data_IF_800382667994
#
_entry.id   IF_800382667994
#
_cell.length_a   1.000
_cell.length_b   1.000
_cell.length_c   1.000
_cell.angle_alpha   90.00
_cell.angle_beta   90.00
_cell.angle_gamma   90.00
#
_symmetry.space_group_name_H-M   'P 1'
#
loop_
_entity.id
_entity.type
_entity.pdbx_description
1 polymer ?
#
# COMPACT_ATOMS: atom_id res chain seq x y z
N UNK A 1 -2.39 17.50 1.34
CA UNK A 1 -2.19 16.63 -0.16
C UNK A 1 -3.59 15.68 -0.50
N UNK A 2 -4.33 15.93 -1.71
CA UNK A 2 -5.61 15.08 -2.07
C UNK A 2 -5.17 13.60 -1.90
N UNK A 3 -5.97 13.32 -1.25
CA UNK A 3 -5.97 11.61 -1.30
C UNK A 3 -7.69 11.26 -1.36
N UNK A 4 -7.74 9.95 -1.36
CA UNK A 4 -9.12 9.45 -1.21
C UNK A 4 -9.65 9.05 -0.08
N UNK A 5 -10.78 9.69 0.31
CA UNK A 5 -11.81 10.01 1.41
C UNK A 5 -12.75 9.31 1.69
N UNK A 6 -13.33 8.71 0.39
CA UNK A 6 -14.73 8.19 0.21
C UNK A 6 -14.86 6.39 0.72
N UNK A 7 -15.88 5.86 0.17
CA UNK A 7 -15.90 4.95 1.22
C UNK A 7 -15.36 3.73 0.40
N UNK A 8 -14.85 2.83 1.36
CA UNK A 8 -13.42 1.91 0.90
C UNK A 8 -13.86 0.70 0.34
N UNK A 9 -15.39 0.66 1.24
CA UNK A 9 -16.03 -1.35 0.77
C UNK A 9 -16.24 -1.32 -0.68
N UNK A 10 -16.70 0.07 -1.23
CA UNK A 10 -17.77 0.37 -2.50
C UNK A 10 -16.30 -0.01 -3.46
N UNK A 11 -15.11 0.14 -3.07
CA UNK A 11 -13.65 0.19 -4.03
C UNK A 11 -13.48 -1.49 -4.17
N UNK A 12 -13.42 -1.40 -2.59
CA UNK A 12 -13.11 -3.25 -2.43
C UNK A 12 -14.02 -3.92 -3.11
N UNK A 13 -15.03 -4.03 -3.38
CA UNK A 13 -16.31 -4.32 -4.14
C UNK A 13 -16.52 -3.99 -5.80
N UNK A 14 -15.96 -3.20 -5.98
CA UNK A 14 -15.91 -2.81 -7.12
C UNK A 14 -14.68 -3.73 -8.06
N UNK A 15 -13.56 -3.98 -7.50
CA UNK A 15 -12.32 -4.72 -7.77
C UNK A 15 -12.51 -6.33 -7.50
N UNK A 16 -13.50 -6.53 -6.70
CA UNK A 16 -13.83 -8.03 -6.02
C UNK A 16 -12.37 -8.53 -5.44
N UNK A 17 -11.89 -7.31 -4.79
CA UNK A 17 -10.57 -7.67 -3.74
C UNK A 17 -10.89 -7.00 -2.57
N UNK A 18 -10.65 -7.60 -1.17
CA UNK A 18 -10.52 -6.99 -0.01
C UNK A 18 -8.81 -6.14 -0.11
N UNK A 19 -9.23 -4.64 -0.54
CA UNK A 19 -7.76 -4.12 -0.24
C UNK A 19 -7.69 -3.20 1.20
N UNK A 20 -8.96 -3.00 2.26
CA UNK A 20 -7.95 -2.12 3.15
C UNK A 20 -8.56 -3.13 4.45
N UNK A 21 -9.14 -4.16 4.27
CA UNK A 21 -9.71 -5.06 5.98
C UNK A 21 -9.05 -5.93 5.86
N UNK A 22 -8.36 -6.06 6.99
CA UNK A 22 -7.48 -7.32 7.66
C UNK A 22 -8.32 -8.73 8.09
N UNK A 23 -9.28 -8.75 7.09
CA UNK A 23 -10.49 -10.14 7.79
C UNK A 23 -11.65 -10.05 8.13
N UNK A 24 -12.01 -8.61 8.46
CA UNK A 24 -13.68 -8.49 8.42
C UNK A 24 -14.73 -8.38 7.23
N UNK A 25 -15.46 -9.43 7.67
CA UNK A 25 -16.01 -10.17 6.29
C UNK A 25 -17.10 -9.21 5.58
N UNK A 26 -16.16 -8.45 4.32
CA UNK A 26 -17.13 -7.63 3.61
C UNK A 26 -18.11 -8.02 2.67
N UNK A 27 -19.31 -7.87 3.37
CA UNK A 27 -20.48 -8.48 2.82
C UNK A 27 -20.47 -8.12 0.94
N UNK A 28 -21.09 -9.33 0.50
CA UNK A 28 -21.10 -8.85 -0.68
C UNK A 28 -19.74 -8.40 -2.16
N UNK A 29 -18.60 -9.28 -1.61
CA UNK A 29 -17.73 -8.72 -2.15
C UNK A 29 -17.67 -8.90 -3.97
N UNK A 30 -18.11 -9.77 -4.05
CA UNK A 30 -18.03 -9.86 -5.65
C UNK A 30 -19.45 -9.60 -6.65
N UNK A 31 -19.99 -8.75 -5.59
CA UNK A 31 -21.35 -7.56 -6.22
C UNK A 31 -21.26 -6.63 -6.54
N UNK A 32 -20.33 -6.22 -7.55
CA UNK A 32 -20.26 -4.65 -8.12
C UNK A 32 -21.40 -3.83 -7.69
N UNK A 33 -20.74 -2.43 -6.60
CA UNK A 33 -21.59 -1.81 -6.45
C UNK A 33 -22.35 -0.86 -7.46
N UNK A 34 -23.72 -0.35 -7.00
CA UNK A 34 -24.74 -0.06 -7.92
C UNK A 34 -26.02 -0.37 -8.17
N UNK A 35 -27.03 0.38 -9.01
CA UNK A 35 -28.15 -0.35 -9.64
C UNK A 35 -28.10 -1.69 -9.74
N UNK A 36 -26.80 -1.70 -11.09
CA UNK A 36 -26.66 -2.75 -11.75
C UNK A 36 -25.76 -3.85 -11.50
N UNK A 37 -25.58 -3.31 -10.49
CA UNK A 37 -24.13 -4.69 -9.71
C UNK A 37 -24.51 -6.09 -9.49
N UNK A 38 -26.34 -6.37 -8.98
CA UNK A 38 -26.72 -7.43 -9.26
C UNK A 38 -26.67 -8.13 -10.53
N UNK A 39 -26.73 -7.50 -11.49
CA UNK A 39 -26.71 -7.86 -12.80
C UNK A 39 -25.75 -8.16 -13.30
N UNK A 40 -24.29 -8.28 -12.38
CA UNK A 40 -23.13 -8.32 -12.85
C UNK A 40 -22.27 -7.75 -13.89
N UNK A 41 -21.32 -7.63 -14.28
CA UNK A 41 -20.61 -7.40 -15.44
C UNK A 41 -20.51 -8.10 -17.02
N UNK A 42 -20.66 -7.98 -18.02
CA UNK A 42 -20.09 -8.11 -18.95
C UNK A 42 -18.52 -8.83 -19.00
N UNK A 43 -18.48 -9.63 -19.53
CA UNK A 43 -16.76 -9.95 -19.98
C UNK A 43 -15.82 -8.72 -20.45
N UNK A 44 -14.96 -8.14 -19.41
CA UNK A 44 -14.40 -7.35 -19.41
C UNK A 44 -13.31 -7.89 -21.00
N UNK A 45 -13.08 -6.57 -21.88
CA UNK A 45 -12.38 -6.45 -22.39
C UNK A 45 -10.98 -6.19 -21.97
N UNK A 46 -9.84 -6.60 -22.83
CA UNK A 46 -8.26 -6.44 -22.39
C UNK A 46 -7.96 -5.53 -21.09
N UNK A 47 -8.84 -4.36 -22.44
CA UNK A 47 -8.43 -2.89 -21.72
C UNK A 47 -9.00 -3.06 -20.26
N UNK A 48 -10.19 -3.43 -20.10
CA UNK A 48 -10.90 -3.80 -18.78
C UNK A 48 -9.96 -4.23 -17.65
N UNK A 49 -9.69 -5.18 -17.72
CA UNK A 49 -8.74 -6.08 -17.66
C UNK A 49 -7.29 -5.30 -16.61
N UNK A 50 -6.92 -4.67 -17.80
CA UNK A 50 -5.60 -3.85 -17.23
C UNK A 50 -6.12 -2.87 -16.80
N UNK A 51 -6.86 -1.88 -16.63
CA UNK A 51 -7.36 -1.04 -16.03
C UNK A 51 -7.77 -1.13 -14.77
N UNK A 52 -8.92 -2.54 -14.26
CA UNK A 52 -9.17 -2.59 -12.94
C UNK A 52 -7.79 -3.04 -12.72
N UNK A 53 -6.49 -4.05 -13.02
CA UNK A 53 -4.95 -4.50 -12.12
C UNK A 53 -4.53 -3.26 -11.94
N UNK A 54 -4.83 -1.79 -13.07
CA UNK A 54 -3.98 -0.39 -12.52
C UNK A 54 -4.70 -0.01 -11.17
N UNK A 55 -5.95 0.06 -11.29
CA UNK A 55 -7.12 0.61 -10.33
C UNK A 55 -6.57 0.13 -8.96
N UNK A 56 -7.04 -1.31 -9.14
CA UNK A 56 -6.37 -2.60 -7.96
C UNK A 56 -5.43 -1.80 -7.15
N UNK A 57 -4.02 -2.21 -7.87
CA UNK A 57 -2.60 -1.47 -7.33
C UNK A 57 -2.68 -0.27 -7.00
N UNK A 58 -3.34 0.70 -7.28
CA UNK A 58 -3.12 2.70 -6.99
C UNK A 58 -4.27 2.06 -5.73
N UNK A 59 -5.15 1.59 -5.30
CA UNK A 59 -6.02 1.84 -4.19
C UNK A 59 -5.01 1.09 -3.54
N UNK A 60 -4.45 -0.14 -3.53
CA UNK A 60 -4.54 -0.46 -2.47
C UNK A 60 -3.01 0.09 -1.77
N UNK A 61 -2.20 0.85 -2.17
CA UNK A 61 -1.49 1.68 -2.02
C UNK A 61 -1.74 3.20 -1.47
N UNK A 62 -3.37 3.51 -1.63
CA UNK A 62 -3.52 5.01 -1.71
C UNK A 62 -3.21 5.71 -2.14
N UNK A 63 -2.68 6.13 -3.64
CA UNK A 63 -2.32 6.93 -4.24
C UNK A 63 -3.14 7.52 -5.16
N UNK A 64 -2.68 8.70 -5.93
CA UNK A 64 -3.34 9.45 -7.10
C UNK A 64 -2.99 8.86 -7.94
N UNK A 65 -3.25 9.09 -8.99
CA UNK A 65 -3.31 8.83 -10.54
C UNK A 65 -1.96 9.28 -10.74
N UNK A 66 -1.84 10.79 -11.02
CA UNK A 66 -0.91 11.39 -10.90
C UNK A 66 0.68 10.77 -10.98
N UNK A 67 0.00 10.41 -9.57
CA UNK A 67 1.75 9.84 -8.57
C UNK A 67 1.75 8.65 -8.76
N UNK A 68 1.01 7.88 -9.04
CA UNK A 68 1.25 6.34 -9.88
C UNK A 68 1.54 6.22 -10.89
N UNK A 69 1.22 7.19 -12.08
CA UNK A 69 1.48 7.32 -13.31
C UNK A 69 3.55 7.90 -13.17
N UNK A 70 4.26 8.60 -12.31
CA UNK A 70 5.59 9.11 -11.82
C UNK A 70 6.04 7.46 -11.85
N UNK A 71 5.74 7.07 -11.03
CA UNK A 71 6.10 5.59 -10.30
C UNK A 71 6.68 4.58 -11.71
N UNK A 72 5.12 4.64 -12.32
CA UNK A 72 5.13 3.56 -13.30
C UNK A 72 6.07 4.39 -14.33
N UNK A 73 6.70 5.84 -14.87
CA UNK A 73 7.02 6.68 -15.41
C UNK A 73 9.14 5.92 -15.28
N UNK A 74 9.08 5.94 -13.89
CA UNK A 74 9.87 5.70 -13.07
C UNK A 74 11.04 4.39 -13.02
N UNK A 75 9.65 3.48 -12.91
CA UNK A 75 10.34 1.86 -13.36
C UNK A 75 10.60 1.80 -14.91
N UNK A 76 10.23 1.99 -15.63
CA UNK A 76 10.57 2.07 -17.30
C UNK A 76 11.51 2.59 -17.51
N UNK A 77 12.39 3.56 -16.89
CA UNK A 77 13.32 3.94 -16.85
C UNK A 77 14.63 3.42 -16.13
N UNK A 78 13.90 2.41 -15.18
CA UNK A 78 14.87 1.26 -14.26
C UNK A 78 15.36 0.30 -15.33
N UNK A 79 16.73 -0.24 -14.68
CA UNK A 79 17.02 -1.52 -15.32
C UNK A 79 16.53 -2.70 -14.79
N UNK A 80 15.97 -3.70 -15.75
CA UNK A 80 15.41 -4.66 -14.92
C UNK A 80 14.05 -5.14 -15.10
N UNK A 81 13.29 -5.80 -14.91
CA UNK A 81 11.77 -6.09 -15.03
C UNK A 81 10.78 -4.81 -14.43
N UNK A 82 10.13 -3.93 -15.66
CA UNK A 82 9.33 -2.68 -14.93
C UNK A 82 8.57 -3.19 -13.94
N UNK A 83 7.97 -4.26 -14.30
CA UNK A 83 6.90 -4.59 -13.04
C UNK A 83 7.01 -5.00 -11.71
N UNK A 84 8.42 -5.47 -11.56
CA UNK A 84 8.84 -5.62 -9.88
C UNK A 84 9.71 -4.47 -9.61
N UNK A 85 10.20 -3.42 -10.37
CA UNK A 85 10.79 -2.08 -9.90
C UNK A 85 9.64 -1.31 -9.80
N UNK A 86 8.14 -1.35 -10.04
CA UNK A 86 7.48 -0.43 -9.88
C UNK A 86 6.76 -1.19 -8.55
N UNK A 87 6.41 -2.18 -8.48
CA UNK A 87 6.41 -2.95 -7.31
C UNK A 87 7.03 -2.42 -6.10
N UNK A 88 8.26 -2.56 -5.70
CA UNK A 88 10.01 -1.86 -5.05
C UNK A 88 9.45 -0.82 -4.81
N UNK A 89 8.96 0.16 -5.46
CA UNK A 89 9.15 1.91 -5.54
C UNK A 89 7.66 2.02 -4.93
N UNK A 90 6.72 1.03 -4.71
CA UNK A 90 5.63 1.50 -3.85
C UNK A 90 5.43 0.68 -2.56
N UNK A 91 6.10 -0.56 -2.53
CA UNK A 91 6.44 -0.61 -0.94
C UNK A 91 7.48 0.08 -0.18
N UNK A 92 8.27 0.58 -0.62
CA UNK A 92 9.52 1.98 -0.29
C UNK A 92 9.10 3.24 0.62
N UNK A 93 8.00 3.09 -0.02
CA UNK A 93 6.86 4.53 0.46
C UNK A 93 7.14 4.59 1.63
N UNK A 94 7.20 5.52 2.62
CA UNK A 94 7.24 5.72 4.38
C UNK A 94 5.82 5.09 4.70
N UNK A 95 5.21 5.78 4.15
CA UNK A 95 3.63 5.71 5.07
C UNK A 95 3.26 3.85 4.48
N UNK A 96 4.14 3.24 3.67
CA UNK A 96 3.64 1.22 3.27
C UNK A 96 4.85 1.21 4.33
N UNK A 97 5.58 1.61 4.81
CA UNK A 97 6.75 0.63 5.59
C UNK A 97 6.19 0.78 6.92
N UNK A 98 5.87 1.88 7.35
CA UNK A 98 4.92 2.33 8.76
C UNK A 98 3.82 0.92 8.76
N UNK A 99 2.90 0.83 7.57
CA UNK A 99 1.93 -0.03 7.78
C UNK A 99 2.71 -1.95 8.01
N UNK A 100 3.64 -1.86 7.23
CA UNK A 100 4.50 -3.00 7.13
C UNK A 100 4.96 -3.65 8.26
N UNK A 101 5.87 -2.58 9.12
CA UNK A 101 6.23 -2.95 10.09
C UNK A 101 5.17 -3.00 11.43
N UNK A 102 4.02 -3.42 11.03
CA UNK A 102 2.72 -3.55 12.03
C UNK A 102 2.80 -1.75 12.89
N UNK A 103 2.53 -0.83 13.18
CA UNK A 103 3.07 0.12 13.67
C UNK A 103 1.58 0.61 13.60
N UNK A 104 0.52 0.25 12.27
CA UNK A 104 -0.49 0.78 12.06
C UNK A 104 -1.32 -0.57 11.75
N UNK A 105 -2.48 -0.13 11.99
CA UNK A 105 -3.65 -1.18 11.46
C UNK A 105 -4.04 -1.59 9.76
N UNK A 106 -3.89 -0.40 8.96
CA UNK A 106 -3.99 0.14 7.74
C UNK A 106 -3.06 1.51 7.15
N UNK A 107 -3.25 0.76 6.11
CA UNK A 107 -2.57 1.60 5.33
C UNK A 107 -2.76 3.81 5.35
N UNK A 108 -3.71 4.00 5.17
CA UNK A 108 -4.59 4.93 5.51
C UNK A 108 -4.46 5.60 7.11
N UNK A 109 -4.14 4.84 8.35
CA UNK A 109 -3.74 5.15 9.38
C UNK A 109 -2.34 5.94 9.74
N UNK A 110 -1.36 4.42 8.52
CA UNK A 110 -0.04 4.83 8.87
C UNK A 110 0.24 5.83 8.20
N UNK A 111 -0.53 6.71 6.72
CA UNK A 111 -0.37 7.76 6.06
C UNK A 111 -0.30 8.83 7.07
N UNK A 112 -1.72 8.86 7.99
CA UNK A 112 -1.84 10.13 8.86
C UNK A 112 -1.08 9.99 9.86
N UNK A 113 -0.41 8.56 10.41
CA UNK A 113 0.61 8.85 11.39
C UNK A 113 2.10 10.01 10.97
N UNK A 114 2.09 9.58 9.70
CA UNK A 114 3.60 10.48 8.89
C UNK A 114 3.20 11.49 9.15
N UNK A 115 1.90 11.72 7.79
CA UNK A 115 1.43 13.64 8.05
C UNK A 115 1.93 14.04 8.94
N UNK A 116 1.65 13.39 10.18
CA UNK A 116 1.16 14.53 11.70
C UNK A 116 2.22 14.14 12.60
N UNK A 117 3.52 14.50 11.76
CA UNK A 117 4.83 14.28 12.15
C UNK A 117 5.38 13.50 13.66
N UNK A 118 4.82 11.85 13.27
CA UNK A 118 5.19 11.21 14.68
C UNK A 118 5.97 10.00 14.17
N UNK A 119 6.47 9.98 12.80
CA UNK A 119 7.62 9.25 12.18
C UNK A 119 9.04 9.80 12.11
N UNK A 120 10.29 9.50 12.53
CA UNK A 120 10.99 9.77 12.91
C UNK A 120 11.98 8.59 11.88
N UNK A 121 12.65 9.14 10.56
CA UNK A 121 13.83 8.25 9.49
C UNK A 121 15.40 8.83 10.17
N UNK A 122 15.67 7.83 10.44
CA UNK A 122 17.12 8.36 10.95
C UNK A 122 17.74 9.61 11.93
N UNK A 123 16.73 9.50 12.87
CA UNK A 123 16.67 10.44 13.62
C UNK A 123 16.55 11.70 13.56
N UNK A 124 15.68 12.40 12.35
CA UNK A 124 14.78 13.09 11.40
C UNK A 124 13.50 13.25 11.62
N UNK A 125 12.73 14.08 11.91
CA UNK A 125 11.54 14.37 11.83
C UNK A 125 10.58 13.93 10.53
N UNK A 126 10.13 13.01 9.88
CA UNK A 126 9.21 13.06 8.29
C UNK A 126 8.22 13.05 8.62
N UNK A 127 7.73 13.96 7.50
CA UNK A 127 6.05 14.09 7.64
C UNK A 127 6.04 14.02 5.70
N UNK A 128 6.71 13.11 5.08
CA UNK A 128 6.29 13.17 3.69
C UNK A 128 6.04 11.61 3.69
N UNK A 129 4.50 11.50 3.84
CA UNK A 129 3.99 9.47 3.09
C UNK A 129 4.96 8.88 1.86
N UNK A 130 5.11 9.79 1.34
CA UNK A 130 6.18 9.48 0.09
C UNK A 130 7.10 9.58 -0.22
N UNK A 131 8.01 9.46 1.03
CA UNK A 131 9.30 9.69 1.33
C UNK A 131 9.50 8.08 1.16
N UNK A 132 11.10 7.97 0.16
CA UNK A 132 11.22 6.60 -0.33
C UNK A 132 12.55 5.92 0.15
N UNK A 133 12.41 5.04 1.16
CA UNK A 133 13.07 4.69 2.50
C UNK A 133 14.24 3.49 1.56
N UNK A 134 15.52 4.06 2.03
CA UNK A 134 16.46 3.51 1.21
C UNK A 134 17.31 1.75 2.30
N UNK A 135 17.94 1.42 1.69
CA UNK A 135 18.52 0.03 2.73
C UNK A 135 19.16 0.71 3.66
N UNK A 136 19.13 0.24 4.88
CA UNK A 136 19.59 0.35 6.00
C UNK A 136 18.94 1.49 6.75
N UNK A 137 18.61 2.23 6.14
CA UNK A 137 16.81 3.19 6.93
C UNK A 137 16.48 3.01 8.22
N UNK A 138 16.28 3.37 9.52
CA UNK A 138 15.84 3.45 10.30
C UNK A 138 14.36 4.11 10.68
N UNK A 139 13.22 3.74 11.04
CA UNK A 139 12.41 4.24 11.03
C UNK A 139 12.02 4.22 12.66
N UNK A 140 11.34 5.13 13.55
CA UNK A 140 11.39 5.12 14.54
C UNK A 140 9.97 6.00 14.81
N UNK A 141 8.80 5.25 15.56
CA UNK A 141 8.04 6.42 16.56
C UNK A 141 8.23 6.80 17.51
N UNK A 142 7.54 8.87 17.50
CA UNK A 142 7.43 9.34 18.75
C UNK A 142 7.22 8.86 19.43
N UNK A 143 7.43 9.51 21.16
CA UNK A 143 6.82 8.99 22.17
C UNK A 143 5.46 9.46 22.29
N UNK A 144 4.72 10.42 21.68
CA UNK A 144 3.57 11.05 21.42
C UNK A 144 2.61 9.89 20.63
N UNK A 145 3.42 9.40 19.63
CA UNK A 145 2.72 8.67 18.84
C UNK A 145 2.40 7.06 19.20
N UNK A 146 3.47 6.49 20.01
CA UNK A 146 3.18 5.50 20.70
C UNK A 146 2.19 5.11 21.78
N UNK A 147 2.23 6.35 21.88
CA UNK A 147 0.54 6.28 23.34
C UNK A 147 -0.12 6.69 22.44
N UNK A 148 -1.18 6.80 21.34
CA UNK A 148 -2.15 6.89 21.02
C UNK A 148 -2.82 5.42 21.04
N UNK A 149 -3.90 5.03 21.42
CA UNK A 149 -5.03 4.11 21.99
C UNK A 149 -4.56 3.09 20.58
N UNK A 150 -4.94 3.26 19.52
CA UNK A 150 -4.88 2.87 17.93
C UNK A 150 -3.62 1.75 18.35
N UNK A 151 -2.92 2.68 17.88
CA UNK A 151 -1.08 2.75 18.02
C UNK A 151 -0.88 1.18 18.87
N UNK A 152 -0.80 1.76 20.06
CA UNK A 152 -0.79 0.93 21.13
C UNK A 152 -1.31 -0.30 21.19
N UNK A 153 -2.71 -0.69 20.93
CA UNK A 153 -3.30 -2.03 20.23
C UNK A 153 -2.72 -3.01 19.37
N UNK A 154 -2.16 -2.27 18.44
CA UNK A 154 -1.83 -2.63 17.33
C UNK A 154 -0.46 -3.27 17.67
N UNK A 155 0.19 -2.00 18.20
CA UNK A 155 1.69 -2.73 18.65
C UNK A 155 1.99 -4.18 19.81
N UNK A 156 0.87 -4.22 20.78
CA UNK A 156 0.02 -5.44 21.73
C UNK A 156 -0.28 -6.42 20.71
N UNK A 157 -0.38 -6.53 19.66
CA UNK A 157 -1.00 -7.73 18.70
C UNK A 157 0.71 -8.51 18.40
N UNK A 158 0.41 -9.59 18.62
CA UNK A 158 1.74 -10.74 18.00
C UNK A 158 1.80 -11.40 16.77
N UNK A 159 0.54 -11.25 15.98
CA UNK A 159 0.49 -11.95 14.85
C UNK A 159 0.49 -10.68 13.71
N UNK A 160 1.54 -9.94 13.88
CA UNK A 160 1.65 -8.99 12.70
C UNK A 160 2.65 -9.85 11.37
N UNK A 161 2.52 -10.63 11.23
CA UNK A 161 3.19 -10.80 9.63
C UNK A 161 4.27 -9.79 9.57
N UNK A 162 4.88 -9.62 9.77
CA UNK A 162 6.38 -8.71 8.80
C UNK A 162 7.06 -9.25 7.89
N UNK A 163 7.10 -8.54 6.68
CA UNK A 163 8.22 -8.90 5.56
C UNK A 163 9.66 -9.10 5.76
N UNK A 164 10.34 -10.09 5.08
CA UNK A 164 11.38 -10.40 5.30
C UNK A 164 12.16 -9.62 5.26
N UNK A 165 12.25 -8.42 4.27
CA UNK A 165 12.69 -7.46 3.63
C UNK A 165 12.66 -6.08 5.07
N UNK A 166 12.10 -6.47 6.04
CA UNK A 166 11.95 -5.05 7.37
C UNK A 166 12.15 -5.94 8.58
N UNK A 167 12.92 -5.20 9.51
CA UNK A 167 13.40 -6.32 10.76
C UNK A 167 12.65 -4.93 11.95
N UNK A 168 12.04 -5.14 12.57
CA UNK A 168 10.94 -4.59 14.11
C UNK A 168 11.83 -5.02 15.26
N UNK A 169 11.89 -3.87 15.98
CA UNK A 169 12.15 -4.18 17.89
C UNK A 169 11.67 -3.05 18.34
N UNK A 170 10.60 -3.63 19.14
CA UNK A 170 9.41 -2.56 19.66
C UNK A 170 9.08 -1.87 18.94
N UNK A 171 9.59 -0.34 18.93
CA UNK A 171 9.14 0.93 18.33
C UNK A 171 10.09 1.49 17.07
N UNK A 172 11.29 0.66 16.97
CA UNK A 172 11.93 0.75 15.63
C UNK A 172 11.98 -0.28 14.47
N UNK A 173 12.19 -0.06 13.87
CA UNK A 173 12.43 -0.51 12.64
C UNK A 173 13.30 -0.39 12.16
N UNK A 174 13.36 -1.33 10.84
CA UNK A 174 15.02 -0.97 9.98
C UNK A 174 14.62 -1.73 8.69
N UNK A 175 15.30 -1.30 7.51
CA UNK A 175 15.28 -2.05 6.21
C UNK A 175 15.92 -2.67 6.02
N UNK A 176 16.13 -3.97 5.74
CA UNK A 176 17.56 -5.23 5.93
C UNK A 176 17.52 -5.62 4.60
N UNK A 177 16.59 -5.32 3.81
CA UNK A 177 17.16 -5.32 2.31
C UNK A 177 16.20 -4.58 1.38
N UNK A 178 16.16 -4.89 -0.18
CA UNK A 178 15.17 -4.33 -0.91
C UNK A 178 14.13 -5.63 -0.77
N UNK A 179 12.81 -4.63 -1.21
CA UNK A 179 11.70 -6.00 -1.31
C UNK A 179 11.84 -6.36 -2.35
N UNK A 180 11.59 -7.68 -2.33
CA UNK A 180 11.50 -8.61 -3.68
C UNK A 180 9.59 -8.74 -4.00
N UNK A 181 9.37 -9.32 -5.18
CA UNK A 181 8.11 -9.68 -5.71
C UNK A 181 7.41 -10.83 -4.49
N UNK A 182 8.08 -11.77 -4.52
CA UNK A 182 8.04 -12.60 -3.37
C UNK A 182 7.21 -12.19 -1.71
N UNK A 183 8.07 -10.77 -1.69
CA UNK A 183 7.34 -10.52 -0.19
C UNK A 183 6.12 -9.64 -0.22
N UNK A 184 5.49 -9.64 -1.63
CA UNK A 184 4.58 -9.22 -2.17
C UNK A 184 3.47 -10.00 -1.99
N UNK A 185 2.83 -10.01 -0.96
CA UNK A 185 0.96 -11.33 -0.61
C UNK A 185 0.06 -11.09 -1.21
N UNK A 186 0.14 -9.90 -2.11
CA UNK A 186 -1.14 -9.71 -2.58
C UNK A 186 -0.95 -10.35 -4.13
N UNK A 187 -1.98 -10.67 -4.61
CA UNK A 187 -2.90 -11.02 -5.54
C UNK A 187 -2.82 -10.27 -6.98
N UNK A 188 -1.31 -9.44 -7.51
CA UNK A 188 -1.43 -8.53 -8.57
C UNK A 188 -0.47 -9.01 -9.65
N UNK A 189 -1.28 -8.92 -10.82
CA UNK A 189 -0.95 -8.88 -12.24
C UNK A 189 0.16 -8.06 -12.71
N UNK A 190 1.34 -7.74 -12.21
CA UNK A 190 2.31 -6.67 -13.30
C UNK A 190 2.18 -6.16 -14.25
N UNK A 191 2.32 -7.27 -15.73
CA UNK A 191 1.94 -7.22 -16.49
C UNK A 191 1.16 -6.47 -17.24
N UNK A 192 -0.25 -6.79 -16.56
CA UNK A 192 -1.06 -6.11 -17.14
C UNK A 192 -1.14 -4.44 -16.89
N UNK A 193 -0.13 -4.02 -15.95
CA UNK A 193 -0.48 -2.76 -15.42
C UNK A 193 0.83 -1.96 -16.56
N UNK A 194 1.78 -2.83 -16.53
CA UNK A 194 2.56 -2.57 -17.98
C UNK A 194 2.31 -2.24 -19.14
N UNK A 195 1.09 -3.59 -19.39
CA UNK A 195 0.53 -3.40 -20.78
C UNK A 195 -0.13 -1.90 -20.91
N UNK A 196 -0.83 -1.66 -19.66
CA UNK A 196 -1.29 -0.69 -19.79
C UNK A 196 -1.42 0.91 -19.96
N UNK A 197 0.29 0.79 -19.70
CA UNK A 197 0.87 2.17 -19.85
C UNK A 197 1.60 2.10 -21.13
N UNK A 198 2.41 1.22 -21.47
CA UNK A 198 2.87 1.16 -22.58
C UNK A 198 1.94 0.98 -24.17
N UNK A 199 0.83 1.73 -23.97
CA UNK A 199 -0.20 1.97 -25.36
C UNK A 199 0.18 3.63 -25.25
#
# INVERSE_FOLDING_TARGET
MAKYVGPKDRLSRREAFDIFSSGAKLTRLNVPPGVHGPKGTRGSSQYGKQLREKQKVKRIYGILEKQFRRYVEEAFKSKGNTGEALLVSLERRLDNVVYRLGFTSSRPAARQVVSHRHVIVNGNKVNIPSFSMKLGDVVTLDSKASNIPEIKKVLELKDVKIPSWLERKALVGKVSSLPKREDIVEPISEQDIVEFYSR
#
